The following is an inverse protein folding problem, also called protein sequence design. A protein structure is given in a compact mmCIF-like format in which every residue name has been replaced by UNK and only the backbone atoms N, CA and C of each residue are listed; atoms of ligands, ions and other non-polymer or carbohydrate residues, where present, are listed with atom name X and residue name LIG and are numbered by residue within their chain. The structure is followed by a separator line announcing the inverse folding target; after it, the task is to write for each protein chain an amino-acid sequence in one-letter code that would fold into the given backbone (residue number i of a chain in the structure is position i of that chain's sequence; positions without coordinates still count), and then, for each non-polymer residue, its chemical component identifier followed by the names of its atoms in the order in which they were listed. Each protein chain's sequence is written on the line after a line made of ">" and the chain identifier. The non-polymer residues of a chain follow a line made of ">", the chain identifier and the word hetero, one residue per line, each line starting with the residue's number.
data_IF_664941732559
#
_entry.id   IF_664941732559
#
_cell.length_a   1.000
_cell.length_b   1.000
_cell.length_c   1.000
_cell.angle_alpha   90.00
_cell.angle_beta   90.00
_cell.angle_gamma   90.00
#
_symmetry.space_group_name_H-M   'P 1'
#
loop_
_entity.id
_entity.type
_entity.pdbx_description
1 polymer ?
#
# COMPACT_ATOMS: atom_id res chain seq x y z
N UNK A 1 19.94 7.39 29.76
CA UNK A 1 18.95 6.51 29.79
C UNK A 1 17.68 5.90 29.06
N UNK A 2 17.21 5.14 28.28
CA UNK A 2 16.43 4.85 27.89
C UNK A 2 14.85 4.17 28.64
N UNK A 3 13.70 4.56 27.42
CA UNK A 3 12.49 4.39 28.78
C UNK A 3 11.86 3.19 28.32
N UNK A 4 12.16 1.93 29.16
CA UNK A 4 11.38 1.10 28.62
C UNK A 4 10.13 0.67 28.61
N UNK A 5 9.29 -0.13 27.86
CA UNK A 5 7.96 -0.82 28.10
C UNK A 5 7.66 -0.82 29.38
N UNK A 6 6.23 -0.46 29.87
CA UNK A 6 6.07 -0.53 31.19
C UNK A 6 5.63 -2.29 31.74
N UNK A 7 5.82 -3.11 32.34
CA UNK A 7 5.66 -4.45 32.89
C UNK A 7 3.90 -4.22 32.87
N UNK A 8 3.20 -3.26 33.06
CA UNK A 8 1.53 -3.17 32.96
C UNK A 8 1.25 -3.14 31.49
N UNK A 9 1.59 -2.76 30.13
CA UNK A 9 1.75 -2.72 28.77
C UNK A 9 2.06 -4.14 28.16
N UNK A 10 2.92 -4.86 28.88
CA UNK A 10 3.75 -5.97 28.74
C UNK A 10 2.54 -7.30 29.05
N UNK A 11 2.08 -7.35 30.18
CA UNK A 11 1.23 -8.28 31.44
C UNK A 11 -0.28 -8.00 30.37
N UNK A 12 -1.03 -6.28 30.05
CA UNK A 12 -1.69 -6.27 29.11
C UNK A 12 -2.11 -6.93 27.99
N UNK A 13 -0.83 -6.87 27.45
CA UNK A 13 -0.70 -7.01 26.06
C UNK A 13 -0.81 -8.69 25.86
N UNK A 14 -0.10 -9.58 27.16
CA UNK A 14 -0.03 -10.92 26.90
C UNK A 14 -1.58 -11.64 26.84
N UNK A 15 -2.21 -10.66 27.72
CA UNK A 15 -3.67 -11.04 27.72
C UNK A 15 -4.94 -11.00 26.63
N UNK A 16 -4.09 -9.50 26.32
CA UNK A 16 -5.36 -9.18 25.07
C UNK A 16 -4.56 -9.34 23.43
N UNK A 17 -3.48 -9.75 23.55
CA UNK A 17 -2.96 -10.36 22.29
C UNK A 17 -2.41 -8.36 21.43
N UNK A 18 -2.64 -7.51 22.24
CA UNK A 18 -2.21 -6.05 21.55
C UNK A 18 -1.37 -5.38 22.48
N UNK A 19 -0.28 -4.70 21.63
CA UNK A 19 0.59 -4.14 22.35
C UNK A 19 0.52 -2.92 21.78
N UNK A 20 0.46 -1.86 22.44
CA UNK A 20 0.45 -0.54 21.92
C UNK A 20 1.42 0.32 22.94
N UNK A 21 2.56 0.20 22.32
CA UNK A 21 3.78 1.15 22.83
C UNK A 21 4.18 2.84 22.05
N UNK A 22 3.01 3.39 21.50
CA UNK A 22 2.87 4.55 21.23
C UNK A 22 3.84 6.09 21.89
N UNK A 23 4.49 6.84 21.14
CA UNK A 23 5.43 7.93 22.26
C UNK A 23 5.76 7.67 23.34
N UNK A 24 6.09 6.35 23.27
CA UNK A 24 7.40 5.58 24.58
C UNK A 24 8.93 6.38 24.39
N UNK A 25 9.13 6.83 23.75
CA UNK A 25 10.58 7.69 23.52
C UNK A 25 11.28 6.43 23.28
N UNK A 26 11.09 5.22 22.68
CA UNK A 26 11.87 3.89 22.05
C UNK A 26 12.63 5.14 20.90
N UNK A 27 14.26 3.89 21.29
CA UNK A 27 14.77 4.42 19.69
C UNK A 27 15.81 3.15 19.63
N UNK A 28 15.38 1.86 20.16
CA UNK A 28 16.28 0.68 20.26
C UNK A 28 15.29 -0.29 19.50
N UNK A 29 15.44 -0.67 18.30
CA UNK A 29 14.88 -2.34 18.08
C UNK A 29 15.74 -3.09 18.91
N UNK A 30 16.87 -3.22 19.41
CA UNK A 30 16.88 -4.43 20.30
C UNK A 30 16.02 -4.68 21.61
N UNK A 31 16.28 -3.21 22.47
CA UNK A 31 14.90 -3.66 22.87
C UNK A 31 13.58 -4.01 23.18
N UNK A 32 13.52 -3.10 21.85
CA UNK A 32 12.03 -4.12 21.59
C UNK A 32 11.66 -5.50 21.13
N UNK A 33 12.43 -5.80 20.17
CA UNK A 33 12.89 -7.13 19.94
C UNK A 33 13.10 -8.14 20.77
N UNK A 34 13.66 -7.75 22.09
CA UNK A 34 13.23 -8.24 24.02
C UNK A 34 12.24 -8.47 24.30
N UNK A 35 11.52 -7.62 24.09
CA UNK A 35 9.76 -7.13 24.45
C UNK A 35 8.62 -8.33 23.77
N UNK A 36 9.37 -7.83 22.45
CA UNK A 36 7.79 -8.91 21.47
C UNK A 36 8.68 -10.00 21.26
N UNK A 37 9.88 -10.94 21.85
CA UNK A 37 10.09 -12.09 22.06
C UNK A 37 9.39 -12.66 23.34
N UNK A 38 8.83 -12.21 24.31
CA UNK A 38 8.43 -12.93 25.37
C UNK A 38 6.73 -12.53 24.78
N UNK A 39 5.87 -12.06 23.83
CA UNK A 39 4.69 -12.24 23.31
C UNK A 39 4.84 -12.92 22.35
N UNK A 40 4.33 -14.00 21.66
CA UNK A 40 4.33 -14.75 20.62
C UNK A 40 3.39 -14.68 20.10
N UNK A 41 1.76 -14.44 20.76
CA UNK A 41 0.40 -14.88 20.20
C UNK A 41 -0.12 -13.04 19.82
N UNK A 42 0.77 -12.17 19.48
CA UNK A 42 0.13 -10.84 19.61
C UNK A 42 0.08 -10.73 18.19
N UNK A 43 -1.85 -10.03 18.15
CA UNK A 43 -2.49 -9.73 16.59
C UNK A 43 -2.06 -8.30 16.53
N UNK A 44 -1.98 -7.61 17.24
CA UNK A 44 -1.62 -6.21 17.18
C UNK A 44 -0.57 -5.49 17.36
N UNK A 45 0.37 -4.75 16.75
CA UNK A 45 1.47 -4.04 17.16
C UNK A 45 1.05 -2.11 16.95
N UNK A 46 1.22 -1.56 18.16
CA UNK A 46 1.44 -0.29 17.77
C UNK A 46 2.98 0.33 18.02
N UNK A 47 3.89 0.74 17.53
CA UNK A 47 4.92 1.34 18.10
C UNK A 47 5.35 2.75 17.20
N UNK A 48 4.11 3.33 17.08
CA UNK A 48 4.21 4.77 16.71
C UNK A 48 4.59 5.93 17.07
N UNK A 49 4.72 7.24 16.71
CA UNK A 49 5.02 7.79 17.58
C UNK A 49 6.39 8.29 18.23
N UNK A 50 7.62 6.86 17.95
CA UNK A 50 8.56 7.19 18.52
C UNK A 50 9.85 7.52 18.01
N UNK A 51 10.95 7.11 18.14
CA UNK A 51 12.16 7.76 17.53
C UNK A 51 13.69 6.52 17.53
N UNK A 52 12.53 5.31 16.49
CA UNK A 52 12.95 4.67 15.71
C UNK A 52 13.84 5.01 14.34
N UNK A 53 15.03 5.34 14.24
CA UNK A 53 15.58 5.90 13.14
C UNK A 53 16.57 4.73 12.61
N UNK A 54 16.46 3.57 13.38
CA UNK A 54 17.53 2.59 12.69
C UNK A 54 16.77 1.84 11.43
N UNK A 55 17.14 1.25 10.40
CA UNK A 55 16.64 0.05 10.04
C UNK A 55 16.20 -0.75 10.81
N UNK A 56 14.83 -1.38 10.12
CA UNK A 56 13.91 -2.57 11.00
C UNK A 56 15.12 -3.51 11.23
N UNK A 57 15.78 -4.18 12.60
CA UNK A 57 16.31 -5.11 12.44
C UNK A 57 15.95 -6.54 11.77
N UNK A 58 16.25 -7.30 11.25
CA UNK A 58 16.17 -8.52 10.86
C UNK A 58 15.64 -9.83 12.01
N UNK A 59 15.96 -9.56 12.69
CA UNK A 59 15.83 -10.30 14.39
C UNK A 59 14.22 -9.98 14.42
N UNK A 60 13.37 -9.14 14.16
CA UNK A 60 11.86 -8.55 14.09
C UNK A 60 11.35 -9.57 13.54
N UNK A 61 12.17 -9.86 12.82
CA UNK A 61 11.09 -11.20 11.35
C UNK A 61 11.52 -12.90 12.10
N UNK A 62 12.01 -13.04 13.08
CA UNK A 62 12.49 -14.16 13.73
C UNK A 62 11.55 -14.14 15.17
N UNK A 63 11.00 -13.44 15.21
CA UNK A 63 9.68 -13.33 16.22
C UNK A 63 8.70 -14.26 15.95
N UNK A 64 7.91 -14.79 17.36
CA UNK A 64 6.74 -15.76 17.16
C UNK A 64 5.65 -15.19 16.66
N UNK A 65 5.57 -13.87 17.26
CA UNK A 65 4.27 -13.07 16.57
C UNK A 65 4.35 -13.00 15.50
N UNK A 66 4.53 -13.17 14.35
CA UNK A 66 4.25 -13.09 12.55
C UNK A 66 3.44 -14.00 12.28
N UNK A 67 3.38 -15.47 13.00
CA UNK A 67 2.33 -15.98 12.93
C UNK A 67 0.81 -16.05 12.94
N UNK A 68 0.81 -14.83 14.34
CA UNK A 68 -0.52 -14.23 14.89
C UNK A 68 -0.83 -13.29 14.35
N UNK A 69 -0.01 -11.98 13.65
CA UNK A 69 -0.06 -10.61 13.80
C UNK A 69 -0.78 -10.13 12.65
N UNK A 70 -2.00 -9.36 12.77
CA UNK A 70 -2.70 -8.94 12.21
C UNK A 70 -2.27 -7.23 11.60
N UNK A 71 -2.39 -6.70 12.26
CA UNK A 71 -1.26 -4.95 12.71
C UNK A 71 -0.53 -5.02 12.95
N UNK A 72 -0.01 -4.15 12.05
CA UNK A 72 1.43 -3.27 12.46
C UNK A 72 1.53 -1.82 12.19
N UNK A 73 2.23 -1.21 13.05
CA UNK A 73 1.94 0.40 13.12
C UNK A 73 3.13 0.52 13.15
N UNK A 74 3.90 1.16 12.96
CA UNK A 74 5.44 1.85 12.71
C UNK A 74 5.37 3.11 12.01
N UNK A 75 4.19 4.01 12.19
CA UNK A 75 4.23 5.08 11.87
C UNK A 75 4.66 6.84 12.45
N UNK A 76 4.94 7.66 12.24
CA UNK A 76 5.69 8.87 12.78
C UNK A 76 6.88 8.42 13.60
N UNK A 77 8.04 7.58 12.59
CA UNK A 77 9.16 7.38 13.27
C UNK A 77 10.52 8.11 12.76
N UNK A 78 11.67 7.42 12.79
CA UNK A 78 12.34 8.20 12.10
C UNK A 78 13.19 7.12 10.76
N UNK A 79 11.82 6.07 10.50
CA UNK A 79 12.40 4.83 9.90
C UNK A 79 13.32 5.34 8.59
N UNK A 80 14.32 4.94 8.02
CA UNK A 80 14.87 4.97 6.39
C UNK A 80 14.94 3.93 6.25
N UNK A 81 14.77 2.75 6.16
CA UNK A 81 14.14 1.43 5.50
C UNK A 81 13.71 0.07 6.25
N UNK A 82 12.61 -0.16 5.68
CA UNK A 82 11.64 -0.93 6.32
C UNK A 82 12.12 -2.68 5.49
N UNK A 83 13.22 -2.29 4.19
CA UNK A 83 13.46 -3.73 3.34
C UNK A 83 13.11 -5.17 3.89
N UNK A 84 13.40 -5.52 5.31
CA UNK A 84 13.35 -6.57 5.60
C UNK A 84 12.02 -7.29 5.80
N UNK A 85 10.83 -6.41 5.82
CA UNK A 85 9.36 -6.57 5.63
C UNK A 85 9.05 -7.05 4.25
N UNK A 86 9.98 -7.32 3.59
CA UNK A 86 10.33 -7.97 1.91
C UNK A 86 11.12 -9.11 1.56
N UNK A 87 11.66 -9.40 0.72
CA UNK A 87 12.88 -10.55 0.52
C UNK A 87 13.67 -10.63 1.55
N UNK A 88 14.18 -9.73 2.08
CA UNK A 88 15.11 -9.54 2.88
C UNK A 88 14.80 -10.55 4.14
N UNK A 89 13.66 -10.45 4.78
CA UNK A 89 13.24 -11.46 5.35
C UNK A 89 13.18 -12.24 5.39
N UNK A 90 12.49 -12.65 4.35
CA UNK A 90 11.97 -14.03 3.39
C UNK A 90 13.53 -14.97 3.51
N UNK A 91 14.63 -14.26 2.95
CA UNK A 91 15.91 -14.89 2.83
C UNK A 91 17.03 -15.38 4.10
N UNK A 92 16.70 -13.95 5.17
CA UNK A 92 17.11 -14.89 6.56
C UNK A 92 16.41 -16.02 7.02
N UNK A 93 15.58 -16.32 6.72
CA UNK A 93 14.59 -17.60 7.10
C UNK A 93 14.88 -18.87 6.40
N UNK A 94 15.38 -18.65 5.11
CA UNK A 94 15.96 -19.58 4.50
C UNK A 94 16.96 -19.95 4.36
N UNK A 95 17.67 -19.31 5.24
CA UNK A 95 19.06 -19.90 5.37
C UNK A 95 19.69 -21.20 6.16
N UNK A 96 17.93 -21.27 7.58
CA UNK A 96 18.04 -22.40 7.84
C UNK A 96 18.11 -23.56 7.23
N UNK A 97 17.26 -23.91 6.06
CA UNK A 97 16.69 -25.01 5.14
C UNK A 97 17.69 -25.16 3.69
N UNK A 98 18.71 -26.05 4.03
CA UNK A 98 19.32 -26.37 3.18
C UNK A 98 19.07 -26.63 2.16
N UNK A 99 19.05 -26.21 0.30
CA UNK A 99 18.87 -26.33 -0.12
C UNK A 99 17.96 -27.81 -0.84
N UNK A 100 16.80 -27.02 -0.55
CA UNK A 100 15.58 -27.89 -1.81
C UNK A 100 15.10 -27.11 -2.08
N UNK A 101 14.19 -27.67 -3.29
CA UNK A 101 13.73 -27.09 -4.64
C UNK A 101 12.29 -26.66 -4.50
N UNK A 102 11.63 -27.09 -3.01
CA UNK A 102 10.61 -26.56 -2.31
C UNK A 102 10.40 -26.02 -1.21
N UNK A 103 10.73 -24.49 -1.66
CA UNK A 103 10.87 -23.22 -0.75
C UNK A 103 9.55 -23.57 -0.12
N UNK A 104 8.67 -23.69 0.94
CA UNK A 104 7.72 -23.81 1.72
C UNK A 104 7.71 -22.14 1.83
N UNK A 105 7.21 -21.31 1.31
CA UNK A 105 7.45 -19.57 1.65
C UNK A 105 6.47 -19.39 2.87
N UNK A 106 7.52 -19.09 3.68
CA UNK A 106 6.54 -18.81 5.32
C UNK A 106 5.47 -17.82 4.69
N UNK A 107 4.38 -17.70 4.78
CA UNK A 107 3.32 -16.93 4.89
C UNK A 107 2.98 -15.43 5.93
N UNK A 108 3.07 -14.87 6.18
CA UNK A 108 2.46 -13.96 7.57
C UNK A 108 0.70 -13.65 7.19
N UNK A 109 -0.10 -13.46 8.49
CA UNK A 109 -1.18 -13.24 8.20
C UNK A 109 -1.69 -11.52 8.22
N UNK A 110 -0.62 -11.35 8.43
CA UNK A 110 -0.65 -9.55 8.07
C UNK A 110 -1.71 -8.59 7.04
N UNK A 111 -2.42 -8.17 7.97
CA UNK A 111 -4.05 -7.40 6.66
C UNK A 111 -3.79 -5.91 7.32
N UNK A 112 -3.09 -5.34 7.99
CA UNK A 112 -3.16 -3.86 7.88
C UNK A 112 -1.34 -3.58 8.27
N UNK A 113 -0.25 -2.82 7.44
CA UNK A 113 0.53 -2.07 7.65
C UNK A 113 0.65 -0.48 7.54
N UNK A 114 1.06 -0.02 8.66
CA UNK A 114 1.29 1.37 8.80
C UNK A 114 2.84 2.02 8.65
N UNK A 115 3.09 2.59 7.66
CA UNK A 115 4.30 2.91 7.37
C UNK A 115 4.92 4.69 7.39
N UNK A 116 3.69 5.41 7.72
CA UNK A 116 3.33 6.61 7.55
C UNK A 116 4.77 7.65 8.27
N UNK A 117 4.46 8.71 7.61
CA UNK A 117 5.33 9.81 8.05
C UNK A 117 7.01 9.19 8.97
N UNK A 118 7.27 8.63 8.14
CA UNK A 118 8.96 7.87 8.31
C UNK A 118 9.92 8.71 7.37
N UNK A 119 11.03 8.25 7.48
CA UNK A 119 12.00 8.92 6.11
C UNK A 119 12.30 7.89 5.25
N UNK A 120 11.16 6.87 4.86
CA UNK A 120 11.38 5.99 3.61
C UNK A 120 11.68 6.20 2.31
N UNK A 121 12.85 5.82 1.55
CA UNK A 121 13.17 6.14 0.36
C UNK A 121 12.88 5.09 -0.68
N UNK A 122 12.17 3.69 -0.07
CA UNK A 122 11.22 2.80 -1.09
C UNK A 122 10.51 1.74 -0.12
N UNK A 123 9.94 1.46 -0.71
CA UNK A 123 9.26 0.17 -0.24
C UNK A 123 9.68 -1.00 -0.08
N UNK A 124 9.10 -1.78 0.66
CA UNK A 124 10.21 -3.14 0.95
C UNK A 124 9.61 -4.26 -0.68
N UNK A 125 10.51 -4.37 -1.06
CA UNK A 125 10.69 -5.33 -1.60
C UNK A 125 9.82 -6.92 -1.44
N UNK A 126 9.03 -7.17 -3.02
CA UNK A 126 7.88 -8.20 -3.15
C UNK A 126 7.72 -8.41 -1.84
N UNK A 127 6.96 -7.39 -0.70
CA UNK A 127 6.58 -7.11 0.22
C UNK A 127 4.88 -8.36 0.63
N UNK A 128 3.85 -8.05 -0.81
CA UNK A 128 2.85 -8.97 -0.67
C UNK A 128 3.38 -10.26 -1.27
N UNK A 129 4.42 -10.65 -1.35
CA UNK A 129 4.29 -12.08 -1.53
C UNK A 129 4.44 -12.80 0.24
N UNK A 130 5.47 -12.23 0.93
CA UNK A 130 5.92 -12.11 2.65
C UNK A 130 4.61 -11.84 3.13
N UNK A 131 3.21 -11.07 2.64
CA UNK A 131 2.12 -10.81 3.34
C UNK A 131 1.01 -10.85 2.23
N UNK A 132 0.98 -11.72 1.59
CA UNK A 132 -0.64 -11.98 0.83
C UNK A 132 -2.09 -11.80 1.21
N UNK A 133 -2.29 -11.63 2.79
CA UNK A 133 -3.43 -11.39 3.46
C UNK A 133 -3.37 -9.81 3.52
N UNK A 134 -2.14 -8.79 3.24
CA UNK A 134 -2.23 -7.23 3.79
C UNK A 134 -3.07 -7.29 3.03
N UNK A 135 -4.39 -6.04 3.24
CA UNK A 135 -5.80 -5.39 2.76
C UNK A 135 -4.77 -3.73 2.85
N UNK A 136 -4.52 -2.80 3.75
CA UNK A 136 -4.23 -2.19 3.59
C UNK A 136 -2.78 -1.92 3.96
N UNK A 137 -1.94 -0.90 2.71
CA UNK A 137 -0.43 -0.15 3.05
C UNK A 137 -0.69 1.03 3.45
N UNK A 138 -0.40 1.68 4.28
CA UNK A 138 -0.09 2.93 4.38
C UNK A 138 1.17 3.55 4.36
N UNK A 139 2.08 4.25 3.58
CA UNK A 139 3.12 5.01 3.55
C UNK A 139 3.06 6.69 3.27
N UNK A 140 1.97 6.99 3.89
CA UNK A 140 1.79 8.26 3.75
C UNK A 140 2.75 9.27 4.78
N UNK A 141 3.32 10.68 3.59
CA UNK A 141 3.92 11.64 4.42
C UNK A 141 5.07 11.51 4.90
N UNK A 142 5.95 10.13 3.95
CA UNK A 142 6.83 9.48 3.88
C UNK A 142 8.28 11.04 3.72
N UNK A 143 9.04 11.59 3.92
CA UNK A 143 9.85 12.65 4.43
C UNK A 143 10.98 12.76 2.99
N UNK A 144 11.47 11.76 3.04
CA UNK A 144 12.53 11.49 1.84
C UNK A 144 11.24 10.74 0.31
N UNK A 145 11.95 11.03 -0.80
CA UNK A 145 11.64 11.08 -1.88
C UNK A 145 11.06 9.30 -2.07
N UNK A 146 9.84 9.00 -1.75
CA UNK A 146 9.96 7.60 -2.14
C UNK A 146 9.75 7.07 -3.94
N UNK A 147 11.31 6.63 -3.81
CA UNK A 147 11.32 6.00 -5.27
C UNK A 147 10.47 4.45 -5.63
N UNK A 148 9.63 4.51 -6.31
CA UNK A 148 9.01 3.55 -7.29
C UNK A 148 9.23 2.57 -8.68
N UNK A 149 10.77 3.18 -9.37
CA UNK A 149 10.93 2.41 -10.13
C UNK A 149 10.67 1.41 -10.43
N UNK A 150 10.05 0.91 -11.88
CA UNK A 150 9.87 -0.22 -12.21
C UNK A 150 7.87 -0.19 -12.01
N UNK A 151 7.36 0.59 -11.25
CA UNK A 151 5.85 0.26 -10.78
C UNK A 151 5.81 0.17 -9.46
N UNK A 152 4.46 0.34 -8.99
CA UNK A 152 4.06 -0.76 -7.70
C UNK A 152 4.32 -2.15 -7.43
N UNK A 153 3.94 -2.33 -8.31
CA UNK A 153 3.71 -3.89 -8.63
C UNK A 153 5.29 -4.99 -8.69
N UNK A 154 5.84 -3.89 -9.55
CA UNK A 154 7.18 -4.91 -9.88
C UNK A 154 8.06 -4.37 -7.77
N UNK A 155 7.28 -3.06 -7.41
CA UNK A 155 8.47 -3.28 -5.62
C UNK A 155 7.71 -4.14 -5.11
N UNK A 156 6.34 -4.28 -5.07
CA UNK A 156 5.34 -4.93 -4.25
C UNK A 156 5.14 -6.46 -4.36
N UNK A 157 5.44 -6.59 -5.69
CA UNK A 157 4.31 -8.15 -5.85
C UNK A 157 3.28 -7.81 -5.97
N UNK A 158 2.23 -9.08 -6.25
CA UNK A 158 0.79 -8.99 -6.93
C UNK A 158 0.48 -9.26 -5.29
N UNK A 159 -0.50 -8.91 -5.06
CA UNK A 159 -1.25 -8.86 -4.02
C UNK A 159 -3.03 -9.25 -3.84
N UNK A 160 -3.65 -10.21 -3.81
CA UNK A 160 -5.34 -10.19 -4.43
C UNK A 160 -6.11 -9.50 -3.08
N UNK A 161 -5.40 -9.33 -1.86
CA UNK A 161 -6.72 -9.11 -0.90
C UNK A 161 -6.01 -7.58 -0.67
N UNK A 162 -5.31 -6.94 -1.49
CA UNK A 162 -4.95 -5.53 -0.91
C UNK A 162 -5.92 -4.29 -1.69
N UNK A 163 -6.56 -4.14 -0.88
CA UNK A 163 -7.74 -2.92 -1.34
C UNK A 163 -7.38 -1.53 -1.67
N UNK A 164 -6.20 -1.22 -0.38
CA UNK A 164 -5.92 0.09 -0.07
C UNK A 164 -4.52 0.36 -0.14
N UNK A 165 -4.31 1.51 -0.54
CA UNK A 165 -2.73 2.18 -0.96
C UNK A 165 -3.31 3.52 -0.87
N UNK A 166 -1.84 3.89 0.70
CA UNK A 166 -2.07 5.07 0.43
C UNK A 166 -0.31 5.57 0.61
N UNK A 167 -0.16 6.51 -0.34
CA UNK A 167 1.34 7.00 -0.77
C UNK A 167 0.95 8.02 -0.60
N UNK A 168 0.49 8.78 -0.50
CA UNK A 168 -0.23 10.41 0.21
C UNK A 168 1.09 11.72 0.66
N UNK A 169 1.30 12.26 0.08
CA UNK A 169 2.69 13.37 0.96
C UNK A 169 3.86 12.86 0.83
N UNK A 170 4.08 11.97 0.06
CA UNK A 170 5.22 11.14 -0.31
C UNK A 170 6.48 11.72 -0.70
N UNK A 171 6.32 12.30 -1.62
CA UNK A 171 7.20 13.16 -2.59
C UNK A 171 7.52 12.35 -3.81
N UNK A 172 6.53 11.17 -4.42
CA UNK A 172 6.31 10.61 -5.84
C UNK A 172 6.40 11.91 -6.85
N UNK A 173 7.34 11.60 -7.81
CA UNK A 173 7.84 12.57 -8.72
C UNK A 173 6.82 11.94 -10.06
N UNK A 174 6.77 10.40 -10.13
CA UNK A 174 6.52 9.33 -10.78
C UNK A 174 5.59 8.52 -10.09
N UNK A 175 4.55 7.71 -10.91
CA UNK A 175 3.77 6.32 -10.07
C UNK A 175 2.92 5.65 -11.48
N UNK A 176 3.24 4.53 -11.64
CA UNK A 176 2.84 3.45 -12.17
C UNK A 176 2.20 2.72 -10.88
N UNK A 177 0.84 1.79 -10.90
CA UNK A 177 0.27 0.85 -10.49
C UNK A 177 1.13 -0.53 -11.51
N UNK A 178 1.50 -0.64 -12.65
CA UNK A 178 1.86 -1.73 -13.66
C UNK A 178 2.86 -0.74 -14.46
N UNK A 179 4.34 -1.43 -14.49
CA UNK A 179 5.12 -0.66 -15.71
C UNK A 179 5.88 -1.50 -16.47
N UNK A 180 6.56 -1.63 -17.93
CA UNK A 180 7.04 -2.85 -18.33
C UNK A 180 7.97 -3.55 -17.56
N UNK A 181 8.67 -3.09 -16.48
CA UNK A 181 9.71 -3.71 -15.15
C UNK A 181 9.02 -4.77 -14.53
N UNK A 182 7.61 -5.05 -14.48
CA UNK A 182 7.13 -5.83 -14.08
C UNK A 182 7.07 -7.00 -14.49
N UNK A 183 8.36 -7.87 -14.78
CA UNK A 183 8.79 -8.92 -15.94
C UNK A 183 8.14 -10.29 -15.65
N UNK A 184 8.04 -10.89 -16.84
CA UNK A 184 7.36 -12.41 -17.28
C UNK A 184 6.23 -12.64 -17.31
N UNK A 185 4.99 -12.49 -18.16
CA UNK A 185 4.16 -13.11 -18.40
C UNK A 185 3.35 -11.45 -17.92
N UNK A 186 2.50 -10.90 -19.03
CA UNK A 186 1.03 -10.46 -18.97
C UNK A 186 0.21 -11.38 -18.12
N UNK A 187 0.13 -11.41 -16.51
CA UNK A 187 -0.25 -12.55 -16.11
C UNK A 187 -1.89 -12.18 -16.38
N UNK A 188 -2.80 -13.03 -17.19
CA UNK A 188 -3.66 -13.14 -17.41
C UNK A 188 -4.74 -13.07 -16.43
N UNK A 189 -4.44 -12.72 -14.91
CA UNK A 189 -5.08 -12.23 -13.91
C UNK A 189 -4.65 -11.05 -13.24
N UNK A 190 -5.37 -10.20 -12.70
CA UNK A 190 -5.33 -8.78 -12.57
C UNK A 190 -4.32 -8.92 -10.95
N UNK A 191 -3.33 -8.71 -11.11
CA UNK A 191 -2.03 -8.25 -10.00
C UNK A 191 -3.03 -7.21 -8.34
N UNK A 192 -3.79 -6.55 -8.67
CA UNK A 192 -4.84 -6.41 -7.19
C UNK A 192 -6.25 -6.31 -7.29
N UNK A 193 -6.66 -8.14 -7.68
CA UNK A 193 -8.33 -7.65 -7.87
C UNK A 193 -9.07 -7.00 -7.24
N UNK A 194 -8.73 -7.27 -5.95
CA UNK A 194 -9.21 -6.21 -4.36
C UNK A 194 -8.90 -4.71 -4.48
N UNK A 195 -8.24 -4.08 -4.96
CA UNK A 195 -8.07 -2.79 -4.98
C UNK A 195 -9.44 -1.74 -5.30
N UNK A 196 -9.32 -1.02 -4.10
CA UNK A 196 -10.57 -0.41 -3.90
C UNK A 196 -10.50 1.23 -3.93
N UNK A 197 -8.91 1.48 -3.66
CA UNK A 197 -8.87 3.12 -3.16
C UNK A 197 -7.22 3.04 -3.15
N UNK A 198 -6.87 4.08 -4.35
CA UNK A 198 -5.49 4.52 -4.21
C UNK A 198 -5.08 5.57 -4.18
N UNK A 199 -4.44 6.11 -3.15
CA UNK A 199 -4.39 7.67 -2.37
C UNK A 199 -2.81 8.26 -2.65
N UNK A 200 -2.99 9.03 -3.60
CA UNK A 200 -1.88 9.94 -4.10
C UNK A 200 -1.61 11.24 -4.08
N UNK A 201 -2.59 12.21 -2.86
CA UNK A 201 -2.97 13.26 -3.24
C UNK A 201 -0.84 13.93 -2.15
N UNK A 202 -1.51 15.56 -2.77
CA UNK A 202 -0.12 16.00 -2.18
C UNK A 202 1.04 15.60 -2.29
N UNK A 203 1.15 14.71 -3.38
CA UNK A 203 2.81 13.85 -4.19
C UNK A 203 3.46 15.44 -5.20
N UNK A 204 4.25 15.25 -6.04
CA UNK A 204 4.83 15.76 -6.81
C UNK A 204 4.81 15.34 -8.31
N UNK A 205 3.50 14.73 -8.19
CA UNK A 205 3.03 14.11 -9.83
C UNK A 205 2.69 15.32 -10.79
N UNK A 206 3.90 15.65 -11.59
CA UNK A 206 3.67 16.69 -12.70
C UNK A 206 3.22 15.92 -14.20
N UNK A 207 2.88 16.70 -15.42
CA UNK A 207 2.67 16.13 -16.34
C UNK A 207 1.22 15.32 -16.46
N UNK A 208 1.42 14.22 -17.20
CA UNK A 208 -0.39 13.56 -17.49
C UNK A 208 0.22 12.32 -16.58
N UNK A 209 -0.99 12.29 -15.90
CA UNK A 209 -1.19 10.65 -15.12
C UNK A 209 -1.96 9.63 -15.39
N UNK A 210 -1.11 8.29 -15.40
CA UNK A 210 -1.52 7.13 -15.93
C UNK A 210 -1.39 5.90 -14.76
N UNK A 211 -2.59 5.18 -15.01
CA UNK A 211 -2.56 3.74 -13.81
C UNK A 211 -1.62 2.59 -14.50
N UNK A 212 -0.88 2.65 -15.73
CA UNK A 212 -0.51 1.96 -16.02
C UNK A 212 0.43 2.48 -17.20
N UNK A 213 1.77 2.64 -17.11
CA UNK A 213 2.88 2.86 -18.29
C UNK A 213 2.51 2.18 -19.65
N UNK A 214 2.93 3.22 -20.56
CA UNK A 214 3.29 2.95 -21.61
C UNK A 214 3.69 1.82 -22.37
N UNK A 215 5.09 1.48 -21.90
CA UNK A 215 6.17 -0.38 -21.53
C UNK A 215 5.15 -1.33 -21.33
N UNK A 216 3.78 -0.96 -21.03
CA UNK A 216 2.89 -2.44 -20.13
C UNK A 216 2.53 -2.62 -21.12
N UNK A 217 3.14 -4.42 -21.56
CA UNK A 217 2.23 -5.13 -22.75
C UNK A 217 1.31 -6.33 -22.18
N UNK A 218 0.50 -6.10 -21.04
CA UNK A 218 -0.40 -7.05 -20.67
C UNK A 218 -1.75 -5.73 -21.18
N UNK A 219 -2.89 -7.03 -20.67
CA UNK A 219 -4.23 -6.23 -21.24
C UNK A 219 -4.31 -5.08 -19.94
N UNK A 220 -4.88 -3.80 -21.57
CA UNK A 220 -5.03 -2.10 -20.83
C UNK A 220 -6.58 -1.81 -20.24
N UNK A 221 -7.59 -3.44 -20.25
CA UNK A 221 -9.03 -2.96 -20.14
C UNK A 221 -9.36 -4.02 -18.92
N UNK A 222 -10.18 -3.44 -17.66
CA UNK A 222 -10.49 -3.95 -16.49
C UNK A 222 -9.79 -4.09 -15.65
N UNK A 223 -8.31 -4.14 -15.52
CA UNK A 223 -7.11 -4.57 -15.34
C UNK A 223 -7.32 -3.99 -13.41
N UNK A 224 -8.23 -3.52 -13.09
CA UNK A 224 -8.42 -2.93 -11.70
C UNK A 224 -9.98 -3.43 -11.57
N UNK A 225 -10.88 -4.40 -11.17
CA UNK A 225 -11.95 -4.15 -11.51
C UNK A 225 -13.04 -3.66 -10.54
N UNK A 226 -12.24 -3.66 -9.08
CA UNK A 226 -12.64 -3.07 -8.24
C UNK A 226 -12.34 -1.71 -7.60
N UNK A 227 -11.40 -1.08 -8.41
CA UNK A 227 -10.57 0.36 -8.15
C UNK A 227 -11.95 1.32 -8.46
N UNK A 228 -12.37 2.12 -7.09
CA UNK A 228 -13.45 2.92 -6.89
C UNK A 228 -12.96 4.30 -6.57
N UNK A 229 -11.95 4.55 -6.07
CA UNK A 229 -11.08 5.80 -5.90
C UNK A 229 -9.84 6.15 -6.02
N UNK A 230 -9.58 7.01 -7.05
CA UNK A 230 -8.11 8.06 -7.04
C UNK A 230 -8.29 9.43 -6.39
N UNK A 231 -7.33 9.35 -5.86
CA UNK A 231 -7.06 10.40 -4.93
C UNK A 231 -5.73 11.44 -5.17
N UNK A 232 -5.63 12.36 -6.45
CA UNK A 232 -4.62 13.03 -6.94
C UNK A 232 -4.57 14.52 -6.48
N UNK A 233 -5.35 14.82 -5.03
CA UNK A 233 -5.31 16.04 -4.81
C UNK A 233 -4.57 16.64 -4.52
N UNK A 234 -4.54 17.90 -4.64
CA UNK A 234 -3.29 18.89 -4.15
C UNK A 234 -1.65 18.77 -4.73
N UNK A 235 -1.32 18.34 -6.06
CA UNK A 235 -0.12 17.57 -5.89
C UNK A 235 0.72 19.43 -5.86
N UNK A 236 2.29 19.01 -5.82
CA UNK A 236 2.90 20.04 -6.11
C UNK A 236 3.53 20.45 -6.99
N UNK A 237 4.21 19.51 -8.00
CA UNK A 237 3.94 19.86 -9.05
C UNK A 237 2.72 20.33 -10.03
N UNK A 238 3.08 20.69 -11.54
CA UNK A 238 1.77 20.65 -12.28
C UNK A 238 1.36 19.51 -13.07
N UNK A 239 0.38 18.83 -12.16
CA UNK A 239 -0.58 18.11 -12.95
C UNK A 239 -1.40 18.81 -14.25
N UNK A 240 -0.88 18.44 -15.31
CA UNK A 240 -1.40 18.98 -16.68
C UNK A 240 -3.00 17.77 -16.82
N UNK A 241 -2.78 16.77 -16.77
CA UNK A 241 -3.98 15.84 -17.30
C UNK A 241 -3.83 14.41 -16.76
N UNK A 242 -4.88 13.99 -16.70
CA UNK A 242 -5.36 12.55 -15.95
C UNK A 242 -5.83 11.95 -17.57
N UNK A 243 -4.61 10.67 -17.86
CA UNK A 243 -5.24 10.04 -18.95
C UNK A 243 -6.33 9.31 -19.02
N UNK A 244 -7.49 9.44 -19.89
CA UNK A 244 -8.85 8.86 -19.54
C UNK A 244 -8.87 7.43 -19.53
N UNK A 245 -7.73 7.08 -19.71
CA UNK A 245 -7.72 5.70 -19.82
C UNK A 245 -7.81 4.67 -18.17
N UNK A 246 -7.64 5.62 -17.64
CA UNK A 246 -7.88 5.36 -16.24
C UNK A 246 -9.34 4.97 -15.82
N UNK A 247 -10.42 4.92 -16.84
CA UNK A 247 -11.78 4.66 -16.87
C UNK A 247 -12.25 3.16 -17.85
N UNK A 248 -11.00 2.96 -18.36
CA UNK A 248 -11.09 1.87 -18.75
C UNK A 248 -10.46 0.63 -18.33
N UNK A 249 -8.75 0.91 -17.72
CA UNK A 249 -8.17 0.19 -17.20
C UNK A 249 -9.25 -0.23 -15.79
N UNK A 250 -9.86 0.88 -15.37
CA UNK A 250 -10.83 0.61 -14.03
C UNK A 250 -12.21 0.62 -14.08
N UNK A 251 -12.95 0.26 -14.64
CA UNK A 251 -14.24 0.68 -15.29
C UNK A 251 -14.79 0.58 -13.85
N UNK A 252 -14.70 0.10 -12.29
CA UNK A 252 -15.65 0.14 -11.31
C UNK A 252 -14.87 1.55 -10.77
N UNK A 253 -14.19 2.63 -10.99
CA UNK A 253 -13.84 4.03 -10.73
C UNK A 253 -15.24 4.38 -10.43
N UNK A 254 -14.98 5.21 -9.48
CA UNK A 254 -16.26 6.41 -9.21
C UNK A 254 -16.05 7.68 -9.20
N UNK A 255 -14.26 8.08 -8.68
CA UNK A 255 -14.21 9.32 -8.03
C UNK A 255 -12.50 9.14 -8.24
N UNK A 256 -12.23 10.23 -9.07
CA UNK A 256 -11.15 10.77 -9.37
C UNK A 256 -10.91 11.73 -8.65
N UNK A 257 -10.22 12.30 -7.29
CA UNK A 257 -10.03 13.66 -6.81
C UNK A 257 -9.10 14.41 -6.83
N UNK A 258 -9.40 15.55 -7.87
CA UNK A 258 -8.64 16.35 -8.07
C UNK A 258 -8.30 17.62 -7.58
N UNK A 259 -9.06 18.06 -6.38
CA UNK A 259 -9.35 19.16 -5.63
C UNK A 259 -7.70 19.79 -5.78
N UNK A 260 -7.49 21.03 -5.50
CA UNK A 260 -6.65 21.46 -5.31
C UNK A 260 -5.37 21.46 -6.49
N UNK A 261 -5.74 20.82 -7.36
CA UNK A 261 -4.66 21.13 -8.74
C UNK A 261 -4.76 22.53 -9.58
N UNK A 262 -4.04 23.06 -10.07
CA UNK A 262 -4.10 24.38 -10.87
C UNK A 262 -4.83 24.24 -11.77
N UNK A 263 -5.09 23.35 -12.99
CA UNK A 263 -5.79 22.40 -13.76
C UNK A 263 -6.70 22.23 -13.64
N UNK A 264 -7.39 22.14 -12.51
CA UNK A 264 -8.80 20.72 -11.57
C UNK A 264 -9.50 20.95 -12.78
N UNK A 265 -10.15 22.52 -13.18
CA UNK A 265 -10.96 22.24 -14.08
C UNK A 265 -11.16 21.78 -15.19
N UNK A 266 -9.59 22.34 -16.07
CA UNK A 266 -9.67 21.62 -17.02
C UNK A 266 -9.54 20.36 -17.40
N UNK A 267 -8.51 19.71 -16.55
CA UNK A 267 -9.27 17.85 -16.87
C UNK A 267 -9.59 18.00 -16.07
N UNK A 268 -10.79 18.19 -15.10
CA UNK A 268 -12.09 17.54 -15.33
C UNK A 268 -12.96 17.58 -16.49
N UNK A 269 -13.04 19.01 -17.46
CA UNK A 269 -13.23 19.04 -18.72
C UNK A 269 -12.80 17.70 -19.67
N UNK A 270 -11.71 17.79 -19.61
CA UNK A 270 -10.88 17.26 -20.71
C UNK A 270 -11.43 15.59 -20.29
N UNK A 271 -11.40 15.01 -18.92
CA UNK A 271 -11.89 13.79 -19.05
C UNK A 271 -13.67 13.76 -18.95
N UNK A 272 -14.52 14.80 -19.05
CA UNK A 272 -15.93 14.41 -19.19
C UNK A 272 -15.50 14.58 -21.11
N UNK A 273 -15.23 15.23 -21.61
CA UNK A 273 -15.13 14.93 -23.21
C UNK A 273 -14.40 14.09 -23.81
N UNK A 274 -13.85 12.93 -22.69
CA UNK A 274 -13.37 11.72 -23.35
C UNK A 274 -14.13 10.58 -23.94
N UNK A 275 -13.55 9.64 -25.28
CA UNK A 275 -14.34 8.63 -25.72
C UNK A 275 -14.25 7.82 -24.88
N UNK A 276 -13.51 7.26 -23.64
CA UNK A 276 -13.55 6.39 -22.58
C UNK A 276 -14.09 7.17 -21.27
N UNK A 277 -14.50 8.15 -21.48
CA UNK A 277 -15.61 8.43 -19.86
C UNK A 277 -16.97 8.60 -20.47
N UNK A 278 -17.53 9.22 -21.98
CA UNK A 278 -18.59 8.92 -22.01
C UNK A 278 -19.36 7.59 -21.83
N UNK A 279 -19.09 6.40 -23.02
CA UNK A 279 -19.08 5.50 -22.37
C UNK A 279 -19.52 4.64 -21.16
N UNK A 280 -18.03 5.15 -19.93
CA UNK A 280 -18.18 4.50 -18.78
C UNK A 280 -19.40 4.90 -18.23
N UNK A 281 -20.03 6.58 -18.28
CA UNK A 281 -20.81 6.99 -17.18
C UNK A 281 -22.13 7.01 -18.49
N UNK A 282 -22.72 6.37 -19.25
CA UNK A 282 -23.80 5.68 -19.92
C UNK A 282 -23.60 4.09 -19.27
N UNK A 283 -22.84 3.50 -19.27
CA UNK A 283 -22.66 2.40 -18.52
C UNK A 283 -23.02 1.99 -16.89
N UNK A 284 -22.48 3.05 -16.38
CA UNK A 284 -23.40 3.66 -14.93
C UNK A 284 -24.52 3.86 -14.57
N UNK A 285 -25.10 4.89 -15.34
CA UNK A 285 -25.93 5.08 -15.58
C UNK A 285 -27.20 3.78 -15.78
N UNK A 286 -27.05 2.89 -16.81
CA UNK A 286 -27.62 2.04 -16.96
C UNK A 286 -27.57 0.58 -16.03
N UNK A 287 -26.64 0.85 -15.33
CA UNK A 287 -26.48 0.16 -13.93
C UNK A 287 -27.11 0.03 -13.45
N UNK A 288 -27.51 1.56 -12.57
CA UNK A 288 -28.14 2.19 -11.66
C UNK A 288 -29.84 1.92 -11.81
N UNK A 289 -29.93 2.09 -12.93
CA UNK A 289 -31.18 2.00 -13.71
C UNK A 289 -31.71 0.91 -13.51
N UNK A 290 -30.74 -0.12 -13.58
CA UNK A 290 -30.99 -1.77 -13.81
C UNK A 290 -31.35 -1.84 -11.96
N UNK A 291 -30.36 -1.50 -11.21
CA UNK A 291 -30.85 -1.70 -9.54
C UNK A 291 -31.85 -1.25 -9.27
N UNK A 292 -32.24 0.16 -10.10
CA UNK A 292 -33.56 0.64 -9.68
C UNK A 292 -34.61 -0.18 -9.31
N UNK A 293 -34.81 -0.62 -11.04
CA UNK A 293 -36.25 -1.27 -11.18
C UNK A 293 -35.83 -2.96 -10.68
N UNK A 294 -34.72 -3.56 -10.35
CA UNK A 294 -35.13 -5.02 -9.54
C UNK A 294 -34.95 -4.47 -8.04
N UNK A 295 -34.19 -4.05 -7.29
CA UNK A 295 -34.00 -3.91 -6.23
C UNK A 295 -34.96 -2.54 -5.21
N UNK A 296 -35.42 -1.45 -6.13
CA UNK A 296 -35.99 -0.48 -5.28
C UNK A 296 -35.37 0.60 -4.45
N UNK A 297 -34.29 1.01 -4.90
CA UNK A 297 -32.83 0.79 -3.99
C UNK A 297 -31.73 1.02 -4.84
N UNK A 298 -31.24 2.13 -4.68
CA UNK A 298 -30.27 2.76 -5.65
C UNK A 298 -28.87 3.65 -4.55
N UNK A 299 -27.90 3.12 -4.12
CA UNK A 299 -26.68 3.91 -3.96
C UNK A 299 -26.48 5.11 -5.10
N UNK A 300 -26.91 6.41 -4.86
CA UNK A 300 -26.39 7.08 -5.39
C UNK A 300 -24.80 7.59 -4.67
N UNK A 301 -23.75 6.85 -5.26
CA UNK A 301 -22.36 7.77 -4.30
C UNK A 301 -21.37 7.78 -5.72
#
# INVERSE_FOLDING_TARGET
>A
MGVDISRERINGAAATGVLVASRCKLHSWRTIVKVLAKLPNLRGVALDRNRLSKPLLSGVMRLGMWSTLRTLDLSSNDLTCACVLGVLGGCELSKKHKRHTDCSRVVYPLESLNLSNNRLHQLPLLLLELFPKLRRLFCRGNKAPLEIEGGFAARVGSGAALTTIDLGCSQLRKFYLLDGAAANAAPAEPLFPSLSELLLDGNCLGGTFTLISSRWKGPKTGHFPLLKTINLASQKELLERVDPSVYVVAPSLHMVILAGNARQDAMMEDLRHSEEYQPWTKWRRCGVDKQLRFTGTAALM
#
